data_IF_431425877136
#
_entry.id   IF_431425877136
#
_cell.length_a   1.000
_cell.length_b   1.000
_cell.length_c   1.000
_cell.angle_alpha   90.00
_cell.angle_beta   90.00
_cell.angle_gamma   90.00
#
_symmetry.space_group_name_H-M   'P 1'
#
loop_
_entity.id
_entity.type
_entity.pdbx_description
1 polymer ?
#
# COMPACT_ATOMS: atom_id res chain seq x y z
N UNK A 1 -3.41 6.04 5.54
CA UNK A 1 -1.79 5.55 5.38
C UNK A 1 -1.47 3.78 5.93
N UNK A 2 -0.84 3.12 5.38
CA UNK A 2 -0.11 1.79 6.00
C UNK A 2 0.03 2.12 7.41
N UNK A 3 -0.75 1.13 7.79
CA UNK A 3 -0.49 0.34 9.35
C UNK A 3 0.60 -0.47 9.75
N UNK A 4 0.41 -1.68 8.83
CA UNK A 4 1.17 -2.46 8.76
C UNK A 4 0.91 -3.68 7.48
N UNK A 5 1.61 -4.55 7.30
CA UNK A 5 1.59 -5.80 6.34
C UNK A 5 0.92 -6.98 7.24
N UNK A 6 0.01 -7.69 6.77
CA UNK A 6 -0.82 -8.90 7.81
C UNK A 6 -0.38 -10.26 7.13
N UNK A 7 -0.06 -9.77 5.73
CA UNK A 7 -0.05 -11.03 4.67
C UNK A 7 0.67 -10.78 3.66
N UNK A 8 1.70 -11.23 2.97
CA UNK A 8 2.46 -11.34 1.38
C UNK A 8 2.78 -12.26 1.26
N UNK A 9 2.18 -12.79 -0.47
CA UNK A 9 2.74 -13.72 -1.10
C UNK A 9 3.22 -13.55 -2.04
N UNK A 10 3.87 -14.26 -2.65
CA UNK A 10 4.85 -13.83 -4.35
C UNK A 10 4.28 -14.77 -5.15
N UNK A 11 3.99 -14.64 -6.65
CA UNK A 11 4.30 -16.02 -7.67
C UNK A 11 4.96 -14.86 -8.75
N UNK A 12 5.78 -16.57 -8.74
CA UNK A 12 6.77 -16.05 -10.03
C UNK A 12 5.83 -16.27 -11.78
N UNK A 13 6.09 -15.20 -11.78
CA UNK A 13 5.47 -15.35 -13.72
C UNK A 13 6.93 -15.10 -14.85
N UNK A 14 6.12 -14.39 -16.09
CA UNK A 14 7.02 -13.44 -16.76
C UNK A 14 7.68 -11.96 -16.17
N UNK A 15 7.97 -12.29 -14.94
CA UNK A 15 7.92 -11.24 -13.85
C UNK A 15 7.69 -11.66 -12.50
N UNK A 16 7.15 -10.83 -11.73
CA UNK A 16 6.88 -11.08 -10.16
C UNK A 16 5.59 -10.61 -9.71
N UNK A 17 4.20 -11.69 -9.31
CA UNK A 17 3.11 -10.65 -8.69
C UNK A 17 3.71 -11.06 -7.22
N UNK A 18 3.14 -9.58 -6.62
CA UNK A 18 2.90 -9.82 -5.25
C UNK A 18 1.75 -9.27 -4.77
N UNK A 19 1.28 -9.98 -3.56
CA UNK A 19 -0.12 -10.12 -3.38
C UNK A 19 -0.01 -9.61 -2.20
N UNK A 20 -0.53 -8.53 -0.96
CA UNK A 20 -0.17 -8.44 0.06
C UNK A 20 -1.85 -8.22 0.67
N UNK A 21 -2.15 -8.12 1.51
CA UNK A 21 -3.05 -8.08 2.74
C UNK A 21 -2.16 -6.93 3.69
N UNK A 22 -3.06 -5.74 3.52
CA UNK A 22 -2.56 -4.46 4.57
C UNK A 22 -4.06 -3.52 5.27
N UNK A 23 -3.14 -3.39 6.56
CA UNK A 23 -4.39 -2.51 7.61
C UNK A 23 -4.09 -1.40 7.42
N UNK A 24 -4.72 -0.61 7.25
CA UNK A 24 -4.58 0.93 6.80
C UNK A 24 -5.54 1.86 7.57
N UNK A 25 -5.42 2.87 8.01
CA UNK A 25 -6.03 3.96 8.73
C UNK A 25 -6.05 5.08 7.96
N UNK A 26 -7.37 5.73 8.34
CA UNK A 26 -7.52 7.08 8.02
C UNK A 26 -6.36 7.95 9.19
N UNK A 27 -6.19 9.77 7.92
CA UNK A 27 -5.19 10.22 8.49
C UNK A 27 -6.01 11.95 8.60
N UNK A 28 -5.24 12.60 9.94
CA UNK A 28 -5.90 13.92 9.39
C UNK A 28 -5.26 15.14 7.76
N UNK A 29 -4.80 14.45 7.41
CA UNK A 29 -4.06 15.10 5.97
C UNK A 29 -5.44 15.02 4.91
N UNK A 30 -5.34 16.54 4.06
CA UNK A 30 -5.94 16.28 2.72
C UNK A 30 -5.25 16.15 1.81
N UNK A 31 -5.38 15.33 1.01
CA UNK A 31 -4.89 14.86 -0.64
C UNK A 31 -4.30 15.96 -1.32
N UNK A 32 -4.37 16.79 -1.76
CA UNK A 32 -4.42 18.45 -1.77
C UNK A 32 -3.26 18.68 -1.70
N UNK A 33 -3.24 18.80 -0.23
CA UNK A 33 -2.11 19.55 0.55
C UNK A 33 -0.89 18.76 0.55
N UNK A 34 -1.19 17.60 0.58
CA UNK A 34 0.21 16.93 1.60
C UNK A 34 1.06 15.49 0.22
N UNK A 35 2.24 15.69 -0.07
CA UNK A 35 2.63 14.82 -1.14
C UNK A 35 2.92 13.62 -0.64
N UNK A 36 3.16 12.40 -1.48
CA UNK A 36 3.08 10.62 -1.26
C UNK A 36 4.39 10.63 -0.21
N UNK A 37 5.19 11.58 -0.19
CA UNK A 37 6.72 10.75 0.31
C UNK A 37 6.46 11.73 1.78
N UNK A 38 5.63 12.38 1.96
CA UNK A 38 5.42 13.43 3.46
C UNK A 38 4.28 12.70 4.40
N UNK A 39 3.78 11.15 3.49
CA UNK A 39 3.19 10.79 4.20
C UNK A 39 3.17 10.29 5.43
N UNK A 40 4.49 9.73 5.79
CA UNK A 40 5.08 9.57 7.48
C UNK A 40 4.64 10.86 8.68
N UNK A 41 4.29 11.79 8.02
CA UNK A 41 4.28 13.21 8.91
C UNK A 41 2.69 13.13 9.53
N UNK A 42 2.08 12.41 8.62
CA UNK A 42 0.39 12.41 9.07
C UNK A 42 -0.02 11.88 10.14
N UNK A 43 -0.80 12.17 10.74
CA UNK A 43 -1.21 11.71 11.77
C UNK A 43 -2.53 11.06 11.81
N UNK A 44 -2.27 9.64 12.43
CA UNK A 44 -3.91 9.15 12.38
C UNK A 44 -4.80 9.72 12.83
N UNK A 45 -6.42 9.57 12.40
CA UNK A 45 -7.28 9.68 13.06
C UNK A 45 -8.18 8.64 14.29
N UNK A 46 -8.87 8.93 14.93
CA UNK A 46 -8.53 7.46 15.98
C UNK A 46 -10.32 7.07 15.36
N UNK A 47 -10.17 5.90 14.71
CA UNK A 47 -11.20 5.26 13.59
C UNK A 47 -11.21 3.50 13.80
N UNK A 48 -11.91 3.02 12.47
CA UNK A 48 -12.08 1.77 12.00
C UNK A 48 -10.47 1.94 10.90
N UNK A 49 -9.92 1.03 11.20
CA UNK A 49 -8.79 0.26 10.60
C UNK A 49 -9.60 -0.64 9.21
N UNK A 50 -9.40 -0.40 8.00
CA UNK A 50 -9.50 -1.01 6.72
C UNK A 50 -8.53 -1.98 6.32
N UNK A 51 -9.08 -3.46 6.09
CA UNK A 51 -7.99 -4.03 5.75
C UNK A 51 -8.43 -4.32 3.68
N UNK A 52 -7.01 -4.37 3.44
CA UNK A 52 -7.16 -3.88 1.85
C UNK A 52 -6.45 -5.44 1.09
N UNK A 53 -6.60 -5.52 0.59
CA UNK A 53 -5.96 -6.78 -0.63
C UNK A 53 -5.74 -6.12 -1.90
N UNK A 54 -4.00 -5.73 -1.79
CA UNK A 54 -3.28 -5.26 -3.18
C UNK A 54 -2.95 -6.64 -3.89
N UNK A 55 -2.71 -6.13 -5.01
CA UNK A 55 -1.57 -6.92 -6.11
C UNK A 55 -1.21 -5.96 -6.77
N UNK A 56 -0.06 -6.59 -6.52
CA UNK A 56 1.44 -5.70 -7.51
C UNK A 56 2.46 -6.47 -8.91
N UNK A 57 2.57 -6.30 -9.50
CA UNK A 57 2.69 -6.87 -10.26
C UNK A 57 4.02 -6.27 -10.73
N UNK A 58 5.46 -7.06 -10.91
CA UNK A 58 6.55 -6.26 -11.06
C UNK A 58 7.39 -6.46 -12.70
N UNK A 59 7.52 -6.26 -13.72
CA UNK A 59 7.43 -6.43 -14.32
C UNK A 59 9.64 -7.40 -14.59
N UNK A 60 9.94 -7.83 -15.45
CA UNK A 60 11.62 -8.37 -15.96
C UNK A 60 12.18 -7.08 -15.53
N UNK A 61 11.87 -6.21 -15.97
CA UNK A 61 12.29 -4.86 -16.17
C UNK A 61 12.63 -3.41 -15.10
N UNK A 62 11.61 -4.57 -13.81
CA UNK A 62 11.58 -3.77 -12.57
C UNK A 62 10.33 -2.39 -12.59
N UNK A 63 9.45 -2.39 -13.67
CA UNK A 63 8.70 -1.62 -13.47
C UNK A 63 7.08 -2.08 -12.82
N UNK A 64 6.37 -1.41 -12.12
CA UNK A 64 5.44 -1.92 -10.70
C UNK A 64 4.30 -1.41 -11.48
N UNK A 65 3.31 -2.35 -11.43
CA UNK A 65 2.10 -2.12 -11.61
C UNK A 65 0.99 -2.55 -10.68
N UNK A 66 0.05 -1.24 -9.89
CA UNK A 66 -1.06 -2.20 -9.35
C UNK A 66 -2.11 -2.94 -9.92
N UNK A 67 -2.47 -3.90 -10.02
CA UNK A 67 -3.68 -5.00 -10.53
C UNK A 67 -4.74 -4.90 -10.36
#
# INVERSE_FOLDING_TARGET
RLIEIVDAEIQIVAGVNYKHQVRAGYTSCIKSEVKYEDLVSCEFLTGPHILCSLKVYIDLRGRHTLT
#
